data_IF_309626522494
#
_entry.id   IF_309626522494
#
_cell.length_a   1.000
_cell.length_b   1.000
_cell.length_c   1.000
_cell.angle_alpha   90.00
_cell.angle_beta   90.00
_cell.angle_gamma   90.00
#
_symmetry.space_group_name_H-M   'P 1'
#
loop_
_entity.id
_entity.type
_entity.pdbx_description
1 polymer ?
#
# COMPACT_ATOMS: atom_id res chain seq x y z
N UNK A 1 4.18 -16.29 -10.40
CA UNK A 1 2.59 -16.84 -9.95
C UNK A 1 1.71 -15.39 -10.17
N UNK A 2 1.93 -14.63 -9.24
CA UNK A 2 0.93 -13.19 -9.05
C UNK A 2 0.43 -12.58 -10.45
N UNK A 3 1.24 -12.56 -11.57
CA UNK A 3 0.54 -12.28 -12.95
C UNK A 3 -0.59 -13.01 -13.16
N UNK A 4 -0.57 -14.12 -12.71
CA UNK A 4 -1.63 -14.98 -13.41
C UNK A 4 -2.83 -15.19 -11.99
N UNK A 5 -2.90 -14.93 -10.64
CA UNK A 5 -3.25 -14.44 -9.80
C UNK A 5 -3.93 -13.38 -9.39
N UNK A 6 -3.68 -11.95 -9.99
CA UNK A 6 -3.54 -10.93 -10.12
C UNK A 6 -4.92 -10.89 -10.89
N UNK A 7 -6.49 -10.39 -10.08
CA UNK A 7 -7.36 -10.07 -10.80
C UNK A 7 -7.76 -9.21 -11.60
N UNK A 8 -7.16 -8.25 -10.60
CA UNK A 8 -7.40 -6.82 -12.10
C UNK A 8 -6.02 -6.92 -13.45
N UNK A 9 -5.37 -7.61 -13.75
CA UNK A 9 -4.54 -8.46 -14.38
C UNK A 9 -3.06 -6.68 -14.03
N UNK A 10 -2.91 -6.27 -12.65
CA UNK A 10 -2.24 -5.48 -12.84
C UNK A 10 -0.50 -5.74 -13.25
N UNK A 11 -0.07 -7.14 -13.15
CA UNK A 11 1.02 -7.48 -13.57
C UNK A 11 1.36 -8.45 -15.27
N UNK A 12 2.58 -8.20 -16.20
CA UNK A 12 2.77 -8.81 -16.82
C UNK A 12 3.93 -9.38 -17.11
N UNK A 13 4.37 -10.41 -17.47
CA UNK A 13 5.29 -11.82 -17.61
C UNK A 13 7.17 -10.93 -18.33
N UNK A 14 7.52 -10.23 -17.72
CA UNK A 14 8.93 -9.45 -18.82
C UNK A 14 9.81 -10.40 -19.26
N UNK A 15 10.36 -10.13 -20.14
CA UNK A 15 11.19 -10.99 -20.94
C UNK A 15 12.38 -12.18 -20.35
N UNK A 16 12.62 -11.25 -19.07
CA UNK A 16 13.40 -12.04 -17.98
C UNK A 16 12.73 -13.13 -16.92
N UNK A 17 11.47 -13.38 -17.03
CA UNK A 17 10.30 -14.40 -16.13
C UNK A 17 10.13 -13.29 -15.00
N UNK A 18 10.38 -12.25 -14.68
CA UNK A 18 10.23 -11.53 -13.90
C UNK A 18 8.48 -10.77 -13.94
N UNK A 19 8.04 -10.50 -12.79
CA UNK A 19 6.86 -9.53 -12.75
C UNK A 19 6.87 -7.96 -13.28
N UNK A 20 6.36 -7.67 -14.32
CA UNK A 20 6.18 -6.50 -14.79
C UNK A 20 5.22 -5.86 -13.68
N UNK A 21 5.12 -4.30 -13.19
CA UNK A 21 3.84 -3.60 -13.26
C UNK A 21 3.41 -2.79 -14.44
N UNK A 22 2.34 -3.15 -14.98
CA UNK A 22 1.87 -2.33 -16.35
C UNK A 22 0.83 -1.66 -15.88
N UNK A 23 -0.39 -1.79 -15.16
CA UNK A 23 -1.52 -1.33 -14.66
C UNK A 23 -1.53 -0.62 -13.26
N UNK A 24 -1.40 0.05 -12.28
CA UNK A 24 -0.66 -0.16 -10.79
C UNK A 24 -2.41 0.66 -9.94
N UNK A 25 -2.89 1.53 -11.55
CA UNK A 25 -3.75 2.38 -10.90
C UNK A 25 -5.01 0.87 -11.04
N UNK A 26 -5.36 0.17 -11.51
CA UNK A 26 -6.29 -0.97 -11.06
C UNK A 26 -6.24 -2.08 -10.20
N UNK A 27 -5.31 -1.71 -9.22
CA UNK A 27 -5.24 -2.52 -8.48
C UNK A 27 -6.18 -2.12 -7.41
N UNK A 28 -6.27 -2.95 -6.03
CA UNK A 28 -7.36 -3.26 -4.76
C UNK A 28 -6.89 -3.25 -3.72
N UNK A 29 -5.77 -3.17 -3.71
CA UNK A 29 -5.33 -4.03 -2.61
C UNK A 29 -4.93 -5.34 -1.84
N UNK A 30 -6.11 -5.89 -2.65
CA UNK A 30 -6.09 -7.26 -2.24
C UNK A 30 -5.43 -8.45 -1.51
N UNK A 31 -4.00 -8.42 -1.47
CA UNK A 31 -3.00 -8.44 -0.89
C UNK A 31 -2.87 -10.00 -1.37
N UNK A 32 -3.17 -10.70 -2.53
CA UNK A 32 -2.82 -11.94 -3.10
C UNK A 32 -1.80 -11.74 -3.94
N UNK A 33 -1.22 -10.98 -4.30
CA UNK A 33 0.04 -11.02 -4.91
C UNK A 33 1.23 -10.88 -3.60
N UNK A 34 1.15 -10.21 -2.82
CA UNK A 34 2.18 -10.03 -1.76
C UNK A 34 2.76 -11.59 -1.37
N UNK A 35 1.09 -12.05 -1.04
CA UNK A 35 1.24 -13.78 0.28
C UNK A 35 1.57 -14.82 -0.57
N UNK A 36 1.02 -14.83 -1.91
CA UNK A 36 1.83 -15.81 -3.37
C UNK A 36 3.20 -15.39 -3.51
N UNK A 37 3.83 -14.31 -3.30
CA UNK A 37 5.01 -14.65 -4.09
C UNK A 37 5.83 -15.17 -2.80
N UNK A 38 6.69 -16.42 -3.67
CA UNK A 38 7.90 -16.74 -3.08
C UNK A 38 8.97 -16.17 -2.72
N UNK A 39 9.48 -15.11 -3.64
CA UNK A 39 11.08 -14.72 -3.28
C UNK A 39 10.12 -13.21 -2.00
N UNK A 40 8.92 -12.93 -1.74
CA UNK A 40 8.83 -11.30 -1.16
C UNK A 40 8.84 -10.38 -2.13
N UNK A 41 8.90 -10.76 -3.18
CA UNK A 41 9.72 -9.36 -4.20
C UNK A 41 8.24 -8.07 -4.19
N UNK A 42 7.27 -8.37 -3.90
CA UNK A 42 6.22 -7.60 -3.99
C UNK A 42 5.40 -6.73 -2.81
N UNK A 43 5.53 -5.32 -2.76
CA UNK A 43 4.97 -5.00 -1.56
C UNK A 43 3.82 -4.00 -1.91
N UNK A 44 2.67 -4.13 -1.49
CA UNK A 44 1.60 -3.33 -1.54
C UNK A 44 1.67 -2.09 -0.72
N UNK A 45 1.31 -0.54 -1.13
CA UNK A 45 1.54 0.12 -0.17
C UNK A 45 -0.13 0.39 -0.01
N UNK A 46 -0.61 0.91 1.13
CA UNK A 46 -1.96 0.97 1.72
C UNK A 46 -2.28 2.49 0.95
N UNK A 47 -3.83 2.90 0.69
CA UNK A 47 -4.08 4.11 0.35
C UNK A 47 -4.29 5.00 1.46
N UNK A 48 -3.19 5.73 1.62
CA UNK A 48 -3.25 6.36 2.82
C UNK A 48 -2.80 7.99 2.69
N UNK A 49 -4.51 8.59 2.10
CA UNK A 49 -4.83 9.96 1.96
C UNK A 49 -5.85 10.21 2.80
N UNK A 50 -6.80 9.17 3.01
CA UNK A 50 -7.83 9.39 3.53
C UNK A 50 -8.46 9.17 4.92
N UNK A 51 -7.01 7.81 5.61
CA UNK A 51 -7.74 6.92 6.82
C UNK A 51 -6.80 7.63 8.27
N UNK A 52 -5.98 8.75 8.10
CA UNK A 52 -5.54 9.10 9.68
C UNK A 52 -6.44 10.36 9.92
N UNK A 53 -7.75 9.94 9.20
CA UNK A 53 -8.90 11.13 10.05
C UNK A 53 -10.24 10.61 10.61
N UNK A 54 -10.45 9.12 10.37
CA UNK A 54 -11.18 8.41 10.70
C UNK A 54 -10.87 7.03 11.53
N UNK A 55 -9.62 6.44 11.40
CA UNK A 55 -9.05 5.73 12.97
C UNK A 55 -8.62 7.00 13.55
N UNK A 56 -9.19 7.90 14.08
CA UNK A 56 -9.87 8.49 15.88
C UNK A 56 -10.20 7.40 16.49
N UNK A 57 -8.94 6.43 17.74
CA UNK A 57 -8.85 5.43 18.94
C UNK A 57 -10.48 6.44 19.32
N UNK A 58 -11.68 6.03 19.02
CA UNK A 58 -12.77 6.74 20.26
C UNK A 58 -12.29 6.31 21.79
N UNK A 59 -11.75 7.61 22.38
CA UNK A 59 -12.35 7.74 23.55
C UNK A 59 -11.27 6.35 24.88
N UNK A 60 -10.16 6.29 24.82
CA UNK A 60 -9.33 5.95 25.87
C UNK A 60 -8.39 6.67 25.96
N UNK A 61 -8.59 7.83 27.19
CA UNK A 61 -8.05 8.60 27.39
C UNK A 61 -6.37 8.04 27.66
N UNK A 62 -5.16 8.98 27.18
CA UNK A 62 -4.39 8.58 27.88
C UNK A 62 -3.00 9.67 27.20
N UNK A 63 -2.79 10.53 27.63
CA UNK A 63 -2.24 11.76 27.49
C UNK A 63 -1.29 12.16 25.56
N UNK A 64 -0.99 13.08 25.12
CA UNK A 64 -0.14 13.29 24.20
C UNK A 64 0.29 14.55 25.30
N UNK A 65 1.31 14.62 26.03
CA UNK A 65 2.30 15.40 25.97
C UNK A 65 3.44 14.98 24.92
N UNK A 66 4.14 15.60 24.54
CA UNK A 66 5.62 15.52 23.34
C UNK A 66 5.25 15.02 21.82
N UNK A 67 5.15 15.92 21.02
CA UNK A 67 6.17 17.21 21.08
C UNK A 67 5.89 17.42 19.48
N UNK A 68 6.18 19.00 19.29
CA UNK A 68 6.20 19.79 18.19
C UNK A 68 7.59 18.84 16.87
N UNK A 69 6.62 18.99 15.92
CA UNK A 69 7.45 19.44 14.85
C UNK A 69 7.05 20.17 13.75
N UNK A 70 7.80 21.25 14.13
CA UNK A 70 7.12 22.56 12.79
C UNK A 70 7.57 22.25 11.71
N UNK A 71 7.25 22.53 10.81
CA UNK A 71 7.31 23.15 9.07
C UNK A 71 6.55 23.40 8.37
N UNK A 72 6.50 24.53 7.77
CA UNK A 72 6.18 25.45 7.03
C UNK A 72 5.56 24.51 5.43
N UNK A 73 4.32 25.93 5.63
CA UNK A 73 4.01 25.81 3.72
C UNK A 73 2.96 25.07 3.17
N UNK A 74 2.46 25.80 2.11
CA UNK A 74 2.22 26.83 1.78
C UNK A 74 1.22 27.96 1.67
N UNK A 75 1.54 29.07 0.80
CA UNK A 75 0.66 30.09 0.26
C UNK A 75 0.13 29.81 -1.06
#
# INVERSE_FOLDING_TARGET
>A
MCVAFCPEHVFALGEDGRAEVVNPEACTNCQICERLCPDFAITLTPWEDKYERFFQPTSLGQDKSEGSVGGEGPQ
#
